data_IF_965204798205
#
_entry.id   IF_965204798205
#
_cell.length_a   1.000
_cell.length_b   1.000
_cell.length_c   1.000
_cell.angle_alpha   90.00
_cell.angle_beta   90.00
_cell.angle_gamma   90.00
#
_symmetry.space_group_name_H-M   'P 1'
#
loop_
_entity.id
_entity.type
_entity.pdbx_description
1 polymer ?
#
# COMPACT_ATOMS: atom_id res chain seq x y z
N UNK A 1 -2.10 7.42 5.23
CA UNK A 1 -2.47 8.03 3.58
C UNK A 1 -2.30 7.09 2.23
N UNK A 2 -2.97 6.61 1.53
CA UNK A 2 -2.64 6.00 0.15
C UNK A 2 -2.82 5.99 -0.98
N UNK A 3 -2.44 5.97 -2.34
CA UNK A 3 -2.82 6.24 -3.31
C UNK A 3 -3.60 4.96 -4.41
N UNK A 4 -4.28 4.94 -5.10
CA UNK A 4 -4.51 3.99 -6.04
C UNK A 4 -4.27 4.31 -7.50
N UNK A 5 -3.62 3.95 -8.00
CA UNK A 5 -3.12 3.90 -9.78
C UNK A 5 -3.65 3.00 -10.69
N UNK A 6 -4.21 3.36 -11.23
CA UNK A 6 -4.39 2.18 -12.31
C UNK A 6 -3.72 2.03 -13.70
N UNK A 7 -2.77 1.03 -13.71
CA UNK A 7 -1.81 0.64 -14.34
C UNK A 7 -2.53 -0.42 -16.03
N UNK A 8 -1.78 -0.53 -16.96
CA UNK A 8 -2.45 -1.05 -18.30
C UNK A 8 -3.19 -2.50 -17.90
N UNK A 9 -2.47 -3.15 -16.72
CA UNK A 9 -2.73 -4.64 -16.87
C UNK A 9 -2.92 -5.02 -15.01
N UNK A 10 -2.67 -3.60 -13.88
CA UNK A 10 -2.24 -3.83 -12.75
C UNK A 10 -3.50 -2.59 -12.15
N UNK A 11 -4.06 -2.65 -10.59
CA UNK A 11 -4.14 -1.49 -10.29
C UNK A 11 -2.68 -1.54 -8.59
N UNK A 12 -2.12 -0.55 -8.54
CA UNK A 12 -1.13 -0.06 -7.48
C UNK A 12 -2.10 0.76 -6.99
N UNK A 13 -1.37 0.39 -5.38
CA UNK A 13 -1.84 0.75 -4.05
C UNK A 13 -0.80 0.87 -3.33
N UNK A 14 -0.47 1.95 -2.83
CA UNK A 14 0.64 2.06 -2.16
C UNK A 14 0.14 3.00 -0.59
N UNK A 15 0.46 2.30 0.70
CA UNK A 15 -0.11 3.05 1.87
C UNK A 15 1.11 3.51 2.51
N UNK A 16 1.27 4.83 3.04
CA UNK A 16 2.19 5.39 3.52
C UNK A 16 2.01 5.80 4.57
N UNK A 17 2.87 5.19 5.81
CA UNK A 17 3.05 5.30 7.28
C UNK A 17 2.99 6.84 7.63
N UNK A 18 2.01 7.33 8.33
CA UNK A 18 1.93 8.71 8.80
C UNK A 18 2.38 8.96 9.92
N UNK A 19 3.04 8.32 10.61
CA UNK A 19 4.14 8.48 11.83
C UNK A 19 5.53 8.19 11.48
N UNK A 20 5.68 7.57 10.34
CA UNK A 20 7.24 7.67 9.56
C UNK A 20 8.02 6.48 10.63
N UNK A 21 7.52 5.17 10.94
CA UNK A 21 8.31 4.24 11.82
C UNK A 21 8.09 3.22 10.67
N UNK A 22 7.37 2.66 9.73
CA UNK A 22 7.72 1.65 9.06
C UNK A 22 7.76 2.56 7.12
N UNK A 23 8.33 1.69 6.74
CA UNK A 23 8.24 1.65 5.48
C UNK A 23 6.87 1.26 4.43
N UNK A 24 6.67 1.89 3.64
CA UNK A 24 5.60 2.21 2.56
C UNK A 24 5.51 0.27 2.18
N UNK A 25 4.08 0.79 2.17
CA UNK A 25 3.28 -1.03 1.93
C UNK A 25 2.46 -0.69 0.47
N UNK A 26 3.27 -1.81 -0.37
CA UNK A 26 3.00 -2.07 -2.02
C UNK A 26 2.00 -2.88 -1.81
N UNK A 27 0.82 -2.93 -2.77
CA UNK A 27 -0.16 -3.67 -3.03
C UNK A 27 -0.49 -3.68 -4.49
N UNK A 28 -0.20 -4.61 -5.20
CA UNK A 28 -0.21 -4.66 -6.59
C UNK A 28 -1.38 -6.12 -6.97
N UNK A 29 -2.37 -5.09 -7.90
CA UNK A 29 -3.97 -5.94 -7.77
C UNK A 29 -3.67 -6.08 -9.65
N UNK A 30 -3.69 -7.48 -10.17
CA UNK A 30 -3.56 -7.92 -11.50
C UNK A 30 -4.34 -8.73 -11.33
N UNK A 31 -4.75 -9.43 -12.89
CA UNK A 31 -5.73 -9.79 -13.46
C UNK A 31 -6.00 -11.65 -12.89
N UNK A 32 -5.96 -11.23 -11.61
CA UNK A 32 -6.03 -13.01 -10.49
C UNK A 32 -4.60 -13.23 -9.66
N UNK A 33 -3.74 -12.28 -9.52
CA UNK A 33 -3.14 -12.67 -8.59
C UNK A 33 -2.47 -11.14 -8.01
N UNK A 34 -1.93 -11.14 -6.82
CA UNK A 34 -2.03 -10.13 -5.92
C UNK A 34 -0.42 -10.25 -5.34
N UNK A 35 0.18 -9.27 -5.30
CA UNK A 35 1.25 -9.46 -5.02
C UNK A 35 1.60 -8.02 -3.58
N UNK A 36 1.80 -8.48 -2.82
CA UNK A 36 2.31 -7.76 -1.31
C UNK A 36 3.56 -7.59 -1.13
N UNK A 37 4.09 -6.09 -0.95
CA UNK A 37 5.57 -6.22 -0.53
C UNK A 37 5.69 -4.88 -0.16
N UNK A 38 7.11 -4.35 0.92
CA UNK A 38 7.57 -3.63 1.44
C UNK A 38 9.35 -3.69 1.12
N UNK A 39 9.77 -2.89 0.51
CA UNK A 39 10.90 -2.51 -0.04
C UNK A 39 11.79 -1.56 1.30
N UNK A 40 12.68 -2.45 1.61
CA UNK A 40 14.02 -1.75 2.77
C UNK A 40 14.84 -1.10 1.96
N UNK A 41 15.26 -0.01 2.64
CA UNK A 41 16.03 0.77 1.66
C UNK A 41 17.65 0.62 2.32
N UNK A 42 17.56 0.71 3.54
CA UNK A 42 19.05 0.09 3.72
C UNK A 42 19.58 -1.34 3.37
N UNK A 43 18.80 -2.57 3.52
CA UNK A 43 19.31 -3.38 2.57
C UNK A 43 19.11 -3.73 1.31
N UNK A 44 18.31 -2.96 0.54
CA UNK A 44 18.39 -2.93 -0.70
C UNK A 44 17.45 -3.89 -1.55
N UNK A 45 16.23 -4.27 -0.85
CA UNK A 45 15.41 -5.39 -0.69
C UNK A 45 14.14 -5.01 -0.15
N UNK A 46 13.07 -6.50 -0.90
CA UNK A 46 12.24 -6.58 -0.29
C UNK A 46 12.04 -8.03 1.06
N UNK A 47 11.46 -6.95 1.84
CA UNK A 47 11.39 -7.93 3.16
C UNK A 47 9.74 -8.47 3.70
N UNK A 48 9.78 -8.83 4.87
CA UNK A 48 8.36 -9.51 5.38
C UNK A 48 8.09 -8.14 5.91
N UNK A 49 6.73 -7.94 5.37
CA UNK A 49 6.07 -6.77 5.82
C UNK A 49 5.78 -6.58 7.35
N UNK A 50 6.29 -5.65 7.82
CA UNK A 50 5.98 -5.00 8.77
C UNK A 50 5.41 -3.40 8.88
N UNK A 51 4.30 -3.22 8.89
CA UNK A 51 3.38 -2.41 8.92
C UNK A 51 2.46 -1.68 10.22
N UNK A 52 2.00 -0.64 10.28
CA UNK A 52 1.31 -0.04 11.19
C UNK A 52 -0.62 -0.44 10.71
N UNK A 53 -1.34 -0.61 11.87
CA UNK A 53 -2.66 -1.02 11.70
C UNK A 53 -3.47 0.61 10.75
N UNK A 54 -2.75 1.56 10.81
CA UNK A 54 -3.45 2.63 9.81
C UNK A 54 -3.00 1.99 8.36
N UNK A 55 -1.78 1.88 8.13
CA UNK A 55 -1.19 1.16 6.50
C UNK A 55 -2.72 -0.15 5.90
N UNK A 56 -2.59 -0.74 7.44
CA UNK A 56 -3.61 -2.09 6.95
C UNK A 56 -4.70 -1.41 6.74
N UNK A 57 -5.59 -0.41 7.14
CA UNK A 57 -6.63 0.16 6.91
C UNK A 57 -6.75 1.11 5.91
N UNK A 58 -5.64 1.51 5.68
CA UNK A 58 -5.82 1.80 4.25
C UNK A 58 -5.77 1.17 3.16
N UNK A 59 -5.06 0.18 3.27
CA UNK A 59 -4.67 -1.48 2.10
C UNK A 59 -6.45 -1.58 1.98
N UNK A 60 -7.38 -1.90 3.21
CA UNK A 60 -8.81 -2.19 3.12
C UNK A 60 -9.51 -1.30 2.33
N UNK A 61 -9.33 -0.26 2.11
CA UNK A 61 -10.62 1.36 2.22
C UNK A 61 -9.94 1.50 0.25
N UNK A 62 -8.39 1.07 0.13
CA UNK A 62 -7.95 1.46 -1.38
C UNK A 62 -8.87 0.07 -2.11
N UNK A 63 -8.96 -0.99 -1.73
CA UNK A 63 -9.59 -1.87 -2.56
C UNK A 63 -11.00 -2.15 -3.25
N UNK A 64 -11.71 -0.66 -2.63
CA UNK A 64 -12.80 -0.21 -3.08
C UNK A 64 -12.58 1.53 -3.40
N UNK A 65 -11.48 1.86 -3.67
CA UNK A 65 -11.86 3.50 -3.93
C UNK A 65 -11.36 3.38 -5.66
N UNK A 66 -11.56 4.67 -5.81
CA UNK A 66 -11.24 4.47 -7.22
C UNK A 66 -9.63 5.24 -7.55
N UNK A 67 -9.30 5.50 -9.07
CA UNK A 67 -7.89 6.32 -8.79
C UNK A 67 -7.77 7.32 -8.20
N UNK A 68 -6.39 7.94 -7.01
CA UNK A 68 -6.32 8.94 -6.65
C UNK A 68 -5.95 8.70 -5.32
N UNK A 69 -5.56 9.92 -4.39
CA UNK A 69 -4.86 9.72 -3.26
C UNK A 69 -6.11 10.40 -2.50
N UNK A 70 -5.81 9.48 -1.16
CA UNK A 70 -7.04 9.40 -0.01
C UNK A 70 -6.00 9.25 1.62
N UNK A 71 -7.00 9.50 2.51
CA UNK A 71 -6.76 9.76 4.09
C UNK A 71 -7.61 9.11 4.89
N UNK A 72 -7.83 7.95 5.35
CA UNK A 72 -8.19 7.32 6.07
C UNK A 72 -8.16 7.77 7.30
N UNK A 73 -9.84 7.87 8.14
CA UNK A 73 -9.60 8.34 9.45
C UNK A 73 -10.09 7.09 10.23
N UNK A 74 -9.63 6.84 11.22
CA UNK A 74 -9.23 5.82 12.15
C UNK A 74 -9.36 6.40 13.36
N UNK A 75 -10.71 6.00 13.56
CA UNK A 75 -11.81 6.36 15.02
C UNK A 75 -10.57 5.47 16.60
#
# INVERSE_FOLDING_TARGET
>A
MFTVEHESDATVIVSLDEKNKFEDVEVIVGAGSVYIRQFDKDMDQYEMIYCSFQQLVDIMAALNSSEGMYFTRIK
#
